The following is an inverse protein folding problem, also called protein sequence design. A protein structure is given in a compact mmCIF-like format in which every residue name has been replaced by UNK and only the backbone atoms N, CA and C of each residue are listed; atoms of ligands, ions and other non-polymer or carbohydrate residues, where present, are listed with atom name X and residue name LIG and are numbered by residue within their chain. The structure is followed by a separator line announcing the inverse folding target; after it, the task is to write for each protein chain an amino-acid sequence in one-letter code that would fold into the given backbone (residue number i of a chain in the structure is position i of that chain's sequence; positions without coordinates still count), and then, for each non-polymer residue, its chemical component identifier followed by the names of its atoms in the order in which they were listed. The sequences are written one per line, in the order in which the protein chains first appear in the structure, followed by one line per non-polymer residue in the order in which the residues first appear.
data_IF_910552833126
#
_entry.id   IF_910552833126
#
_cell.length_a   1.000
_cell.length_b   1.000
_cell.length_c   1.000
_cell.angle_alpha   90.00
_cell.angle_beta   90.00
_cell.angle_gamma   90.00
#
_symmetry.space_group_name_H-M   'P 1'
#
loop_
_entity.id
_entity.type
_entity.pdbx_description
1 polymer ?
#
# COMPACT_ATOMS: atom_id res chain seq x y z
N UNK A 1 -19.64 14.30 -1.58
CA UNK A 1 -19.36 15.46 -1.30
C UNK A 1 -17.47 15.75 -1.18
N UNK A 2 -17.54 14.69 0.25
CA UNK A 2 -16.04 14.84 0.66
C UNK A 2 -15.19 14.25 -0.59
N UNK A 3 -15.52 12.81 -1.37
CA UNK A 3 -14.80 12.06 -2.54
C UNK A 3 -14.44 13.36 -3.88
N UNK A 4 -16.06 14.02 -3.96
CA UNK A 4 -15.50 15.07 -5.09
C UNK A 4 -14.49 15.72 -4.81
N UNK A 5 -14.44 16.50 -3.67
CA UNK A 5 -13.37 17.72 -3.35
C UNK A 5 -12.47 16.96 -3.23
N UNK A 6 -12.04 16.05 -2.50
CA UNK A 6 -10.37 15.35 -2.77
C UNK A 6 -9.98 14.84 -4.24
N UNK A 7 -10.63 14.93 -5.30
CA UNK A 7 -10.37 14.56 -6.24
C UNK A 7 -10.89 16.15 -6.99
N UNK A 8 -10.71 17.21 -6.32
CA UNK A 8 -11.09 18.51 -7.24
C UNK A 8 -11.82 19.06 -8.20
N UNK A 9 -12.95 18.31 -8.42
CA UNK A 9 -13.74 18.23 -9.15
C UNK A 9 -15.03 18.90 -8.46
N UNK A 10 -15.53 19.82 -9.73
CA UNK A 10 -16.39 20.59 -9.71
C UNK A 10 -18.06 20.12 -9.58
N UNK A 11 -19.07 20.50 -9.19
CA UNK A 11 -20.40 20.17 -9.40
C UNK A 11 -20.51 19.45 -10.21
N UNK A 12 -20.47 20.52 -11.32
CA UNK A 12 -20.79 20.31 -12.56
C UNK A 12 -19.68 19.42 -13.86
N UNK A 13 -18.58 19.18 -13.48
CA UNK A 13 -17.81 17.99 -13.78
C UNK A 13 -18.26 16.75 -13.71
N UNK A 14 -18.59 16.03 -12.04
CA UNK A 14 -19.20 15.03 -11.27
C UNK A 14 -20.15 15.10 -12.07
N UNK A 15 -21.02 16.15 -12.36
CA UNK A 15 -22.86 15.72 -12.60
C UNK A 15 -22.52 14.96 -14.29
N UNK A 16 -21.56 15.97 -15.16
CA UNK A 16 -21.82 15.50 -16.52
C UNK A 16 -20.96 14.12 -16.34
N UNK A 17 -20.31 13.45 -16.13
CA UNK A 17 -19.10 12.36 -15.43
C UNK A 17 -20.50 11.24 -15.41
N UNK A 18 -21.17 11.54 -13.81
CA UNK A 18 -21.78 10.55 -14.25
C UNK A 18 -23.41 10.50 -14.59
N UNK A 19 -23.53 11.53 -15.50
CA UNK A 19 -24.57 11.66 -17.00
C UNK A 19 -26.16 11.76 -16.11
N UNK A 20 -25.70 12.97 -14.60
CA UNK A 20 -26.75 13.76 -14.15
C UNK A 20 -26.54 15.40 -14.40
N UNK A 21 -27.38 15.95 -13.79
CA UNK A 21 -27.58 17.46 -14.06
C UNK A 21 -27.01 18.07 -12.43
N UNK A 22 -26.42 18.67 -12.78
CA UNK A 22 -25.68 19.42 -11.48
C UNK A 22 -25.91 20.15 -10.18
N UNK A 23 -27.96 20.34 -10.83
CA UNK A 23 -29.16 20.51 -9.71
C UNK A 23 -29.42 19.43 -8.77
N UNK A 24 -29.48 18.30 -9.42
CA UNK A 24 -29.55 16.96 -8.93
C UNK A 24 -28.40 16.37 -7.96
N UNK A 25 -27.37 16.47 -8.44
CA UNK A 25 -26.05 16.35 -7.66
C UNK A 25 -26.56 17.75 -6.09
N UNK A 26 -26.31 18.42 -6.68
CA UNK A 26 -26.15 19.94 -5.34
C UNK A 26 -27.66 19.22 -4.43
N UNK A 27 -28.65 18.47 -4.53
CA UNK A 27 -29.77 18.25 -4.18
C UNK A 27 -29.31 17.12 -3.15
N UNK A 28 -28.67 16.21 -4.03
CA UNK A 28 -27.99 15.01 -3.02
C UNK A 28 -27.30 15.19 -1.95
N UNK A 29 -25.92 15.69 -2.49
CA UNK A 29 -24.73 16.62 -1.70
C UNK A 29 -25.34 17.33 -0.70
N UNK A 30 -26.81 17.46 -0.43
CA UNK A 30 -27.47 18.65 0.67
C UNK A 30 -28.86 17.92 1.44
N UNK A 31 -28.39 16.31 0.86
CA UNK A 31 -29.36 15.41 1.41
C UNK A 31 -30.56 15.89 1.36
N UNK A 32 -30.99 16.93 0.25
CA UNK A 32 -32.59 17.00 -0.20
C UNK A 32 -33.14 16.32 -0.94
N UNK A 33 -32.73 15.13 -1.56
CA UNK A 33 -32.98 14.50 -2.33
C UNK A 33 -32.30 12.90 -1.78
N UNK A 34 -33.28 11.82 -2.19
CA UNK A 34 -32.38 10.66 -1.91
C UNK A 34 -31.96 9.88 -2.87
N UNK A 35 -30.85 9.33 -3.07
CA UNK A 35 -30.22 9.02 -4.12
C UNK A 35 -30.64 7.24 -4.76
N UNK A 36 -31.28 7.36 -6.17
CA UNK A 36 -31.27 5.95 -6.96
C UNK A 36 -30.21 5.00 -6.59
N UNK A 37 -30.27 3.52 -6.48
CA UNK A 37 -28.91 3.01 -6.74
C UNK A 37 -28.11 2.76 -7.68
N UNK A 38 -28.98 3.25 -8.82
CA UNK A 38 -28.35 3.53 -10.06
C UNK A 38 -27.22 5.02 -9.76
N UNK A 39 -27.69 5.75 -9.41
CA UNK A 39 -27.08 7.17 -9.63
C UNK A 39 -25.79 6.97 -8.81
N UNK A 40 -26.07 6.60 -7.32
CA UNK A 40 -24.81 6.01 -6.69
C UNK A 40 -23.72 4.87 -7.57
N UNK A 41 -23.77 4.39 -8.48
CA UNK A 41 -23.34 3.61 -8.81
C UNK A 41 -22.66 4.15 -10.00
N UNK A 42 -22.75 5.06 -10.44
CA UNK A 42 -22.71 6.30 -11.66
C UNK A 42 -21.86 6.79 -10.85
N UNK A 43 -21.93 7.48 -9.66
CA UNK A 43 -21.37 8.47 -9.25
C UNK A 43 -19.94 7.34 -8.69
N UNK A 44 -19.58 6.50 -8.14
CA UNK A 44 -18.84 5.91 -7.71
C UNK A 44 -18.01 5.61 -8.78
N UNK A 45 -18.34 5.06 -10.32
CA UNK A 45 -17.53 5.11 -11.31
C UNK A 45 -16.85 6.60 -11.82
N UNK A 46 -17.52 7.47 -11.55
CA UNK A 46 -16.87 8.63 -12.16
C UNK A 46 -16.23 9.08 -10.93
N UNK A 47 -15.97 9.19 -9.37
CA UNK A 47 -15.15 8.59 -8.82
C UNK A 47 -14.09 8.32 -8.51
N UNK A 48 -14.33 7.30 -9.62
CA UNK A 48 -13.33 6.14 -9.28
C UNK A 48 -13.14 5.65 -8.27
N UNK A 49 -13.86 5.44 -7.42
CA UNK A 49 -13.92 4.63 -6.19
C UNK A 49 -13.76 3.34 -5.89
N UNK A 50 -12.81 2.54 -4.59
CA UNK A 50 -12.53 1.49 -4.83
C UNK A 50 -13.40 0.83 -4.40
N UNK A 51 -13.59 -0.78 -4.76
CA UNK A 51 -14.68 -1.70 -4.11
C UNK A 51 -15.45 -1.52 -2.87
N UNK A 52 -14.52 -1.16 -1.59
CA UNK A 52 -14.75 -0.76 -0.21
C UNK A 52 -15.92 0.78 -0.33
N UNK A 53 -14.73 1.44 -0.73
CA UNK A 53 -15.64 2.95 -1.48
C UNK A 53 -17.08 3.15 -1.42
N UNK A 54 -17.18 1.85 -3.12
CA UNK A 54 -18.15 1.89 -3.52
C UNK A 54 -19.68 1.24 -2.06
N UNK A 55 -19.03 0.17 -1.72
CA UNK A 55 -20.07 -0.44 -0.42
C UNK A 55 -20.09 0.76 0.57
N UNK A 56 -19.27 1.24 0.83
CA UNK A 56 -19.29 2.48 1.75
C UNK A 56 -20.29 3.94 1.01
N UNK A 57 -19.91 3.97 0.24
CA UNK A 57 -21.33 4.88 -0.74
C UNK A 57 -22.55 4.32 -0.81
N UNK A 58 -22.33 3.09 -1.65
CA UNK A 58 -23.85 2.33 -1.02
C UNK A 58 -24.97 2.09 0.24
N UNK A 59 -23.76 1.71 1.32
CA UNK A 59 -24.74 2.10 2.55
C UNK A 59 -24.86 2.74 2.97
N UNK A 60 -24.14 4.44 2.64
CA UNK A 60 -24.84 5.68 3.52
C UNK A 60 -26.15 5.76 2.50
N UNK A 61 -26.27 5.71 1.78
CA UNK A 61 -27.59 5.86 0.79
C UNK A 61 -28.29 4.43 0.92
N UNK A 62 -28.83 3.94 2.00
CA UNK A 62 -29.30 2.85 2.97
C UNK A 62 -29.65 1.61 1.31
N UNK A 63 -28.69 1.21 0.94
CA UNK A 63 -28.66 -0.17 0.25
C UNK A 63 -27.43 -0.68 0.46
N UNK A 64 -28.03 -2.39 -0.06
CA UNK A 64 -27.23 -3.15 0.24
C UNK A 64 -25.24 -3.37 -0.17
N UNK A 65 -24.51 -4.05 0.25
CA UNK A 65 -23.28 -3.32 -0.52
C UNK A 65 -23.23 -4.45 -1.81
N UNK A 66 -22.50 -4.53 -2.79
CA UNK A 66 -22.47 -4.94 -3.95
C UNK A 66 -21.22 -5.95 -3.99
N UNK A 67 -20.24 -5.66 -3.12
CA UNK A 67 -19.06 -6.36 -3.49
C UNK A 67 -18.79 -6.85 -2.41
N UNK A 68 -18.75 -8.49 -2.02
CA UNK A 68 -18.20 -9.45 -1.26
C UNK A 68 -16.85 -9.15 -0.60
N UNK A 69 -16.67 -9.39 0.41
CA UNK A 69 -15.49 -9.03 1.59
C UNK A 69 -15.05 -10.34 2.22
N UNK A 70 -14.41 -11.19 1.80
CA UNK A 70 -14.09 -12.18 2.40
C UNK A 70 -12.67 -12.55 3.01
N UNK A 71 -12.97 -12.89 4.42
CA UNK A 71 -11.72 -13.46 4.92
C UNK A 71 -10.73 -13.86 4.39
N UNK A 72 -9.29 -13.27 4.80
CA UNK A 72 -8.06 -13.65 4.18
C UNK A 72 -8.16 -14.88 3.95
N UNK A 73 -8.13 -15.97 4.46
CA UNK A 73 -8.35 -17.38 5.40
C UNK A 73 -9.34 -18.02 4.52
N UNK A 74 -10.25 -17.70 3.49
CA UNK A 74 -11.23 -17.87 3.08
C UNK A 74 -10.90 -19.26 1.74
N UNK A 75 -11.21 -20.49 1.94
CA UNK A 75 -10.74 -21.29 1.22
C UNK A 75 -10.88 -20.67 -0.55
N UNK A 76 -11.49 -19.99 -1.03
CA UNK A 76 -12.28 -19.51 -2.77
C UNK A 76 -10.98 -18.76 -2.58
N UNK A 77 -9.99 -18.15 -1.48
CA UNK A 77 -8.63 -17.27 -1.86
C UNK A 77 -7.51 -17.86 -2.03
N UNK A 78 -7.30 -18.95 -2.45
CA UNK A 78 -6.62 -20.60 -2.03
C UNK A 78 -6.06 -20.32 -3.71
N UNK A 79 -6.85 -20.27 -4.54
CA UNK A 79 -5.75 -19.84 -6.08
C UNK A 79 -4.98 -18.35 -5.72
N UNK A 80 -6.21 -17.62 -5.30
CA UNK A 80 -4.99 -16.35 -5.65
C UNK A 80 -3.68 -16.43 -4.54
N UNK A 81 -3.93 -16.68 -3.39
CA UNK A 81 -2.74 -17.31 -2.82
C UNK A 81 -1.43 -17.77 -3.06
N UNK A 82 -1.60 -19.24 -3.68
CA UNK A 82 -1.22 -19.90 -4.24
C UNK A 82 -0.32 -19.36 -6.05
N UNK A 83 -0.98 -17.78 -6.45
CA UNK A 83 -0.70 -17.46 -7.92
C UNK A 83 0.18 -16.28 -6.94
N UNK A 84 -0.15 -15.37 -6.29
CA UNK A 84 1.44 -14.94 -5.07
C UNK A 84 1.93 -15.29 -4.59
N UNK A 85 2.06 -16.08 -4.27
CA UNK A 85 3.54 -17.21 -3.53
C UNK A 85 4.26 -17.11 -4.71
N UNK A 86 3.67 -18.01 -6.24
CA UNK A 86 4.45 -18.39 -7.22
C UNK A 86 4.88 -16.65 -8.01
N UNK A 87 4.27 -15.40 -7.76
CA UNK A 87 4.97 -14.29 -8.09
C UNK A 87 6.10 -13.85 -7.31
N UNK A 88 5.88 -14.14 -6.09
CA UNK A 88 6.89 -13.88 -4.52
C UNK A 88 8.47 -14.59 -4.70
N UNK A 89 8.10 -15.85 -5.30
CA UNK A 89 9.27 -17.17 -5.34
C UNK A 89 9.75 -16.61 -6.82
N UNK A 90 9.04 -16.33 -7.80
CA UNK A 90 9.81 -16.04 -8.95
C UNK A 90 10.75 -14.60 -9.24
N UNK A 91 10.65 -13.89 -7.70
CA UNK A 91 11.18 -12.62 -7.79
C UNK A 91 12.42 -12.81 -7.25
N UNK A 92 12.62 -14.01 -6.71
CA UNK A 92 14.11 -14.32 -5.66
C UNK A 92 14.91 -13.82 -6.68
N UNK A 93 16.01 -13.51 -6.35
CA UNK A 93 16.72 -13.08 -5.10
C UNK A 93 16.15 -11.64 -4.16
N UNK A 94 16.12 -11.06 -4.88
CA UNK A 94 15.28 -9.83 -4.42
C UNK A 94 14.02 -9.55 -3.46
N UNK A 95 13.95 -8.84 -2.30
CA UNK A 95 12.75 -8.89 -1.54
C UNK A 95 11.20 -8.75 -2.41
N UNK A 96 10.54 -9.18 -2.00
CA UNK A 96 9.31 -9.06 -2.18
C UNK A 96 8.06 -9.51 -1.36
N UNK A 97 7.10 -8.22 -1.58
CA UNK A 97 6.03 -9.14 -0.17
C UNK A 97 4.67 -8.47 -0.54
N UNK A 98 3.77 -9.14 0.08
CA UNK A 98 2.50 -8.82 -0.24
C UNK A 98 1.77 -8.22 0.52
N UNK A 99 1.10 -7.22 0.59
CA UNK A 99 0.33 -6.13 1.74
C UNK A 99 -1.36 -6.31 1.62
N UNK A 100 -1.95 -6.29 2.76
CA UNK A 100 -3.47 -5.68 2.28
C UNK A 100 -3.60 -4.19 2.80
N UNK A 101 -4.73 -3.74 2.35
CA UNK A 101 -5.15 -2.23 2.11
C UNK A 101 -4.17 -1.58 3.18
N UNK A 102 -4.53 -2.13 4.81
CA UNK A 102 -4.00 -1.25 5.63
C UNK A 102 -2.60 -1.32 6.28
N UNK A 103 -1.25 -1.95 5.14
CA UNK A 103 -0.02 -2.10 5.30
C UNK A 103 -0.19 -3.92 6.33
N UNK A 104 -1.14 -4.37 6.80
CA UNK A 104 -0.80 -5.77 6.99
C UNK A 104 -0.06 -6.72 6.29
N UNK A 105 0.92 -7.31 6.96
CA UNK A 105 1.64 -7.96 5.51
C UNK A 105 1.22 -9.70 5.57
N UNK A 106 0.87 -10.05 4.70
CA UNK A 106 -0.30 -11.06 3.72
C UNK A 106 1.04 -12.36 3.53
N UNK A 107 1.46 -11.62 3.04
CA UNK A 107 2.78 -13.16 1.97
C UNK A 107 4.14 -12.47 1.88
N UNK A 108 5.69 -12.95 2.33
CA UNK A 108 6.64 -12.92 1.83
C UNK A 108 7.52 -13.59 1.05
N UNK A 109 8.80 -13.62 0.20
CA UNK A 109 9.42 -14.18 0.25
C UNK A 109 10.92 -13.99 1.12
N UNK A 110 11.52 -15.28 1.06
CA UNK A 110 12.68 -15.67 1.84
C UNK A 110 13.64 -14.23 1.98
N UNK A 111 13.59 -13.31 0.68
CA UNK A 111 14.36 -12.02 0.93
C UNK A 111 14.17 -10.96 1.31
N UNK A 112 12.83 -11.30 1.95
CA UNK A 112 11.93 -9.90 2.87
C UNK A 112 13.31 -9.83 3.99
N UNK A 113 13.23 -11.08 4.70
CA UNK A 113 14.74 -10.98 5.63
C UNK A 113 15.25 -10.19 5.60
N UNK A 114 15.84 -9.40 4.08
CA UNK A 114 16.68 -8.79 4.30
C UNK A 114 16.74 -7.25 4.59
N UNK A 115 15.59 -6.94 4.53
CA UNK A 115 14.88 -5.68 4.71
C UNK A 115 14.72 -5.88 6.56
N UNK A 116 14.09 -6.57 6.81
CA UNK A 116 13.64 -6.74 8.37
C UNK A 116 15.03 -7.21 9.42
N UNK A 117 16.35 -7.24 8.39
CA UNK A 117 17.57 -7.88 9.32
C UNK A 117 17.92 -6.14 10.86
N UNK A 118 17.87 -6.70 11.70
CA UNK A 118 18.29 -6.24 12.96
C UNK A 118 17.13 -5.34 13.29
N UNK A 119 15.76 -5.44 12.60
CA UNK A 119 14.34 -5.18 13.57
C UNK A 119 13.91 -5.81 14.89
N UNK A 120 13.48 -5.08 15.31
CA UNK A 120 12.80 -5.32 16.80
C UNK A 120 11.87 -6.50 16.88
N UNK A 121 12.13 -7.90 17.36
CA UNK A 121 11.22 -8.91 17.15
C UNK A 121 9.45 -8.89 17.75
N UNK A 122 9.43 -7.78 18.07
CA UNK A 122 7.84 -7.63 18.70
C UNK A 122 7.11 -6.79 17.34
N UNK A 123 8.03 -6.11 16.36
CA UNK A 123 7.84 -5.41 15.08
C UNK A 123 7.46 -6.64 13.95
N UNK A 124 7.55 -7.76 14.22
CA UNK A 124 7.56 -9.04 13.39
C UNK A 124 6.87 -9.65 13.77
N UNK A 125 6.05 -9.81 15.26
CA UNK A 125 5.01 -10.55 15.68
C UNK A 125 3.99 -10.21 14.85
N UNK A 126 2.64 -11.15 14.23
CA UNK A 126 1.57 -11.47 14.09
C UNK A 126 0.37 -10.77 14.74
N UNK A 127 -0.45 -9.40 13.76
CA UNK A 127 0.00 -9.07 12.60
C UNK A 127 0.57 -8.15 11.94
N UNK A 128 2.22 -8.52 11.28
CA UNK A 128 2.74 -7.58 10.68
C UNK A 128 1.88 -6.58 10.48
N UNK A 129 2.43 -5.11 10.76
CA UNK A 129 2.67 -4.08 9.88
C UNK A 129 3.54 -3.25 8.98
N UNK A 130 3.65 -4.12 7.68
CA UNK A 130 5.24 -3.59 6.96
C UNK A 130 5.47 -2.22 6.92
N UNK A 131 4.37 -1.23 7.06
CA UNK A 131 4.64 0.26 6.96
C UNK A 131 4.86 0.76 8.09
N UNK A 132 4.76 0.59 9.70
CA UNK A 132 5.90 0.44 10.66
C UNK A 132 6.74 -0.13 10.92
N UNK A 133 7.05 -1.58 10.73
CA UNK A 133 8.34 -1.96 10.19
C UNK A 133 8.88 -0.89 9.60
N UNK A 134 8.92 -0.58 8.79
CA UNK A 134 9.39 0.45 8.09
C UNK A 134 10.34 1.88 8.20
N UNK A 135 9.29 2.16 9.46
CA UNK A 135 9.37 3.69 9.97
C UNK A 135 9.70 3.64 11.45
N UNK A 136 9.18 2.37 12.13
CA UNK A 136 9.62 2.66 13.23
C UNK A 136 10.96 2.88 13.86
N UNK A 137 11.63 3.72 14.97
CA UNK A 137 12.91 3.60 15.40
C UNK A 137 13.15 2.37 15.96
N UNK A 138 12.67 1.26 16.08
CA UNK A 138 13.54 -0.29 16.46
C UNK A 138 13.15 -0.96 15.17
N UNK A 139 12.45 -0.59 14.24
CA UNK A 139 11.99 -1.37 12.92
C UNK A 139 13.35 -0.88 11.67
N UNK A 140 13.00 -0.79 10.82
CA UNK A 140 13.86 -0.31 9.34
C UNK A 140 14.75 0.90 9.77
N UNK A 141 13.81 2.08 9.89
CA UNK A 141 14.16 3.37 9.83
C UNK A 141 15.26 3.74 10.18
N UNK A 142 16.11 3.20 11.56
CA UNK A 142 17.85 3.61 11.30
C UNK A 142 18.45 3.58 10.54
N UNK A 143 18.45 2.61 9.85
CA UNK A 143 18.91 1.61 8.57
C UNK A 143 18.41 2.66 7.19
N UNK A 144 17.70 3.32 6.76
CA UNK A 144 17.42 4.28 5.86
C UNK A 144 18.18 5.45 6.11
N UNK A 145 18.89 5.29 5.05
CA UNK A 145 19.51 7.10 4.94
C UNK A 145 18.91 7.50 4.13
N UNK A 146 17.74 7.52 3.42
CA UNK A 146 17.10 8.44 2.74
C UNK A 146 15.84 8.70 3.82
N UNK A 147 15.39 8.46 4.89
CA UNK A 147 14.37 7.94 5.75
C UNK A 147 13.43 9.87 5.67
N UNK A 148 13.35 10.42 5.42
CA UNK A 148 12.49 11.60 5.54
C UNK A 148 11.75 11.44 4.11
N UNK A 149 12.50 11.44 2.95
CA UNK A 149 11.84 11.17 1.76
C UNK A 149 10.75 10.00 1.60
N UNK A 150 11.35 8.74 2.02
CA UNK A 150 10.35 7.87 2.26
C UNK A 150 9.56 7.71 2.71
N UNK A 151 9.93 8.08 4.14
CA UNK A 151 8.70 8.86 4.89
C UNK A 151 7.70 9.33 4.23
N UNK A 152 7.69 10.48 3.68
CA UNK A 152 7.32 11.48 2.83
C UNK A 152 6.23 10.74 1.73
N UNK A 153 7.11 10.01 1.12
CA UNK A 153 6.74 8.62 -0.06
C UNK A 153 5.62 7.79 0.85
N UNK A 154 5.56 7.31 2.01
CA UNK A 154 4.77 6.52 2.16
C UNK A 154 3.32 6.57 2.86
N UNK A 155 3.55 8.16 3.43
CA UNK A 155 2.46 9.29 4.15
C UNK A 155 1.37 9.20 2.86
N UNK A 156 2.07 10.13 1.67
CA UNK A 156 1.59 10.74 1.06
C UNK A 156 0.91 9.31 0.20
N UNK A 157 1.19 8.02 -0.12
CA UNK A 157 0.45 6.85 -0.27
C UNK A 157 -0.61 6.50 0.12
N UNK A 158 -0.32 6.77 1.54
CA UNK A 158 -1.89 6.58 2.51
C UNK A 158 -2.35 7.38 2.20
N UNK A 159 -2.57 8.75 2.23
CA UNK A 159 -3.52 9.57 2.32
C UNK A 159 -4.04 9.85 0.76
N UNK A 160 -3.53 9.06 -0.21
CA UNK A 160 -4.19 8.97 -1.54
C UNK A 160 -5.28 7.98 -1.63
N UNK A 161 -5.35 7.26 -0.19
CA UNK A 161 -6.55 6.05 -0.50
C UNK A 161 -7.59 6.85 -0.13
N UNK A 162 -7.60 7.64 0.16
CA UNK A 162 -8.75 8.72 0.61
C UNK A 162 -8.92 8.28 2.60
N UNK A 163 -10.61 9.12 2.78
CA UNK A 163 -10.32 8.54 4.41
C UNK A 163 -10.83 7.43 4.54
N UNK A 164 -10.08 6.75 5.42
CA UNK A 164 -10.91 5.48 6.39
C UNK A 164 -9.89 5.52 7.68
N UNK A 165 -10.75 5.46 8.80
CA UNK A 165 -10.53 5.64 10.20
C UNK A 165 -8.92 4.73 10.47
N UNK A 166 -8.84 3.48 10.23
CA UNK A 166 -7.83 2.66 10.70
C UNK A 166 -6.71 3.55 9.85
N UNK A 167 -6.49 3.90 8.73
CA UNK A 167 -5.57 4.73 7.62
C UNK A 167 -5.12 5.63 8.68
N UNK A 168 -6.04 6.62 9.08
CA UNK A 168 -6.10 8.07 9.28
C UNK A 168 -5.32 7.43 11.06
N UNK A 169 -6.18 6.74 11.60
CA UNK A 169 -5.40 6.48 12.50
C UNK A 169 -3.56 5.68 12.66
N UNK A 170 -3.64 5.09 11.39
CA UNK A 170 -2.00 4.75 10.79
C UNK A 170 -1.03 5.87 10.56
N UNK A 171 -1.86 6.69 9.98
CA UNK A 171 -1.03 8.10 9.77
C UNK A 171 -0.40 9.14 10.87
N UNK A 172 -1.79 8.81 11.93
CA UNK A 172 -1.27 9.79 13.06
C UNK A 172 -0.09 8.97 13.72
N UNK A 173 0.12 7.64 14.13
CA UNK A 173 0.66 6.83 14.80
C UNK A 173 1.92 6.83 13.95
N UNK A 174 2.20 6.75 12.57
CA UNK A 174 3.45 6.98 11.70
C UNK A 174 4.30 8.50 11.79
N UNK A 175 3.36 9.38 11.93
CA UNK A 175 3.98 11.03 12.11
C UNK A 175 4.65 10.81 13.40
N UNK A 176 4.43 10.03 14.38
CA UNK A 176 5.28 10.08 15.68
C UNK A 176 6.53 9.71 15.75
N UNK A 177 6.88 8.69 14.52
CA UNK A 177 8.19 8.17 14.93
C UNK A 177 9.19 8.54 14.52
N UNK A 178 9.01 9.98 14.20
CA UNK A 178 10.50 10.99 13.92
C UNK A 178 10.15 12.67 13.46
N UNK A 179 10.77 13.41 14.46
CA UNK A 179 10.78 14.57 13.84
C UNK A 179 11.74 14.41 12.82
N UNK A 180 11.34 15.47 11.42
CA UNK A 180 12.47 15.25 10.55
C UNK A 180 13.80 15.80 10.96
N UNK A 181 14.42 15.75 10.59
CA UNK A 181 16.37 16.06 10.77
C UNK A 181 16.49 17.66 10.13
N UNK A 182 15.97 18.42 11.02
CA UNK A 182 16.51 20.01 9.89
C UNK A 182 17.82 20.18 9.32
N UNK A 183 17.81 19.95 8.01
CA UNK A 183 18.59 19.92 7.04
C UNK A 183 18.80 18.99 6.26
N UNK A 184 18.31 17.77 6.35
CA UNK A 184 18.21 16.86 5.31
C UNK A 184 18.19 17.39 3.86
N UNK A 185 19.38 17.24 3.03
CA UNK A 185 19.32 17.82 1.76
C UNK A 185 18.45 16.73 1.14
N UNK A 186 17.89 16.83 0.19
CA UNK A 186 17.04 15.56 -1.05
C UNK A 186 17.93 15.37 -1.43
N UNK A 187 17.71 13.75 -1.13
CA UNK A 187 18.72 13.01 -1.93
C UNK A 187 18.32 12.82 -3.05
N UNK A 188 19.31 12.55 -4.15
CA UNK A 188 19.27 12.99 -5.90
C UNK A 188 17.64 11.63 -5.94
N UNK A 189 16.72 12.34 -6.42
CA UNK A 189 15.37 11.28 -6.95
C UNK A 189 16.20 11.02 -8.27
N UNK A 190 16.08 9.41 -8.24
CA UNK A 190 16.30 9.12 -10.01
C UNK A 190 15.64 9.98 -10.85
N UNK A 191 14.97 11.04 -10.99
CA UNK A 191 14.01 11.78 -11.66
C UNK A 191 13.07 11.07 -11.89
N UNK A 192 12.72 9.90 -11.49
CA UNK A 192 11.49 9.13 -11.54
C UNK A 192 10.51 8.18 -10.36
N UNK A 193 11.52 7.92 -9.65
CA UNK A 193 11.14 7.08 -8.51
C UNK A 193 12.07 7.68 -7.20
N UNK A 194 11.26 7.62 -6.18
CA UNK A 194 11.97 7.75 -4.81
C UNK A 194 13.01 6.81 -4.27
N UNK A 195 13.80 6.22 -4.65
CA UNK A 195 14.64 4.88 -4.50
C UNK A 195 14.28 4.29 -3.02
N UNK A 196 14.38 3.53 -1.72
CA UNK A 196 14.73 2.90 -1.12
C UNK A 196 15.42 2.65 -0.53
N UNK A 197 16.93 3.55 0.11
CA UNK A 197 18.27 3.78 0.27
C UNK A 197 18.69 3.25 1.80
N UNK A 198 18.98 1.92 1.80
CA UNK A 198 19.09 1.16 3.09
C UNK A 198 21.08 0.93 3.30
N UNK A 199 21.28 1.24 4.46
CA UNK A 199 22.45 0.85 5.11
C UNK A 199 22.73 -0.53 5.22
N UNK A 200 23.42 -1.55 4.88
CA UNK A 200 23.74 -2.64 5.42
C UNK A 200 25.22 -3.12 5.60
N UNK A 201 25.64 -3.95 6.52
CA UNK A 201 26.79 -4.18 7.08
C UNK A 201 27.47 -4.86 5.42
N UNK A 202 27.08 -5.19 4.37
CA UNK A 202 27.72 -5.74 2.93
C UNK A 202 27.73 -4.43 2.15
N UNK A 203 27.51 -3.37 2.62
CA UNK A 203 27.50 -2.07 1.57
C UNK A 203 25.73 -1.67 1.77
N UNK A 204 25.96 -0.36 1.07
CA UNK A 204 24.31 0.21 0.65
C UNK A 204 23.76 -0.22 -0.26
N UNK A 205 22.49 -0.38 -0.38
CA UNK A 205 21.36 -1.03 -1.08
C UNK A 205 20.65 0.03 -1.67
N UNK A 206 20.30 0.02 -2.94
CA UNK A 206 19.56 1.22 -3.22
C UNK A 206 18.55 0.33 -4.15
N UNK A 207 17.37 0.32 -3.65
CA UNK A 207 16.05 -0.36 -4.18
C UNK A 207 14.95 0.27 -4.66
N UNK A 208 14.38 0.11 -5.88
CA UNK A 208 13.14 1.22 -6.65
C UNK A 208 12.00 -0.07 -6.14
N UNK A 209 11.27 0.19 -5.52
CA UNK A 209 9.76 -0.34 -5.28
C UNK A 209 9.16 -0.05 -6.92
N UNK A 210 8.42 -1.31 -6.89
CA UNK A 210 7.09 -1.48 -8.07
C UNK A 210 6.01 -1.91 -7.28
N UNK A 211 5.01 -2.12 -7.26
CA UNK A 211 3.65 -1.89 -6.77
C UNK A 211 2.61 -2.94 -8.13
N UNK A 212 2.32 -4.10 -7.77
CA UNK A 212 1.21 -4.18 -8.88
C UNK A 212 0.16 -5.08 -8.20
N UNK A 213 -1.13 -5.14 -8.19
CA UNK A 213 -2.57 -5.00 -8.12
C UNK A 213 -3.73 -5.91 -8.62
N UNK A 214 -4.69 -6.23 -8.12
CA UNK A 214 -5.66 -7.30 -9.01
C UNK A 214 -6.65 -6.39 -9.53
N UNK A 215 -6.31 -5.76 -11.33
CA UNK A 215 -7.06 -5.12 -11.85
C UNK A 215 -8.36 -5.86 -11.80
N UNK A 216 -8.89 -7.10 -11.78
CA UNK A 216 -10.17 -7.78 -12.18
C UNK A 216 -10.58 -8.21 -10.65
N UNK A 217 -10.19 -7.67 -9.82
CA UNK A 217 -11.05 -8.25 -8.59
C UNK A 217 -12.49 -7.65 -8.24
N UNK A 218 -13.39 -8.87 -8.15
CA UNK A 218 -14.87 -8.59 -7.56
C UNK A 218 -14.94 -8.56 -5.76
N UNK A 219 -13.62 -9.07 -5.51
CA UNK A 219 -14.40 -9.28 -4.12
C UNK A 219 -13.18 -8.25 -3.61
N UNK A 220 -13.50 -7.53 -2.36
CA UNK A 220 -12.63 -6.43 -1.79
C UNK A 220 -11.33 -6.92 -1.35
N UNK A 221 -11.30 -7.87 -0.25
CA UNK A 221 -10.08 -8.51 0.60
C UNK A 221 -8.69 -8.26 -1.12
N UNK A 222 -9.22 -9.19 -2.17
CA UNK A 222 -8.57 -9.56 -3.36
C UNK A 222 -7.97 -8.13 -3.83
N UNK A 223 -9.00 -7.14 -3.87
CA UNK A 223 -8.78 -5.50 -5.07
C UNK A 223 -7.76 -5.14 -3.54
N UNK A 224 -7.48 -4.94 -2.61
CA UNK A 224 -6.83 -3.99 -1.68
C UNK A 224 -5.59 -4.97 -1.45
N UNK A 225 -4.95 -5.99 -2.10
CA UNK A 225 -4.07 -6.97 -1.94
C UNK A 225 -2.94 -5.99 -2.71
N UNK A 226 -1.59 -5.74 -2.30
CA UNK A 226 -0.46 -5.03 -2.96
C UNK A 226 0.45 -5.71 -3.19
N UNK A 227 0.99 -6.42 -3.56
CA UNK A 227 2.71 -7.22 -4.37
C UNK A 227 3.42 -5.64 -4.13
N UNK A 228 4.20 -5.37 -3.31
CA UNK A 228 5.38 -4.89 -3.30
C UNK A 228 6.81 -5.60 -3.73
N UNK A 229 7.24 -5.30 -5.24
CA UNK A 229 8.80 -6.38 -5.15
C UNK A 229 10.07 -4.88 -5.32
N UNK A 230 10.77 -5.16 -5.02
CA UNK A 230 11.98 -4.34 -4.79
C UNK A 230 13.12 -4.90 -5.48
N UNK A 231 13.49 -3.71 -6.61
CA UNK A 231 14.69 -3.79 -7.63
C UNK A 231 15.79 -3.32 -7.53
N UNK A 232 16.81 -3.62 -7.81
CA UNK A 232 18.41 -2.94 -7.20
C UNK A 232 18.17 -1.62 -8.32
N UNK A 233 18.46 -1.16 -7.82
CA UNK A 233 18.50 0.01 -8.71
C UNK A 233 20.14 0.10 -9.28
N UNK A 234 20.94 -0.48 -9.12
CA UNK A 234 22.40 -0.60 -9.83
C UNK A 234 22.83 -2.02 -9.40
N UNK A 235 23.64 -2.51 -10.53
CA UNK A 235 24.54 -3.58 -10.21
C UNK A 235 25.35 -4.04 -9.12
N UNK A 236 25.86 -3.01 -8.37
CA UNK A 236 26.43 -3.03 -7.39
C UNK A 236 25.19 -3.64 -6.11
N UNK A 237 24.00 -2.86 -6.27
CA UNK A 237 22.78 -3.24 -5.34
C UNK A 237 22.21 -4.71 -5.78
N UNK A 238 22.37 -4.89 -6.62
CA UNK A 238 22.08 -6.95 -7.32
C UNK A 238 23.11 -7.43 -6.99
N UNK A 239 24.23 -7.40 -6.85
CA UNK A 239 25.69 -8.48 -6.49
C UNK A 239 25.35 -8.33 -4.88
N UNK A 240 24.51 -7.60 -4.26
CA UNK A 240 24.86 -7.22 -2.59
C UNK A 240 23.73 -8.37 -2.54
N UNK A 241 22.58 -8.93 -3.00
CA UNK A 241 21.61 -9.37 -2.87
C UNK A 241 21.46 -10.69 -3.21
N UNK A 242 22.71 -10.53 -4.36
CA UNK A 242 22.59 -12.15 -4.95
C UNK A 242 23.52 -12.65 -3.72
N UNK A 243 24.46 -12.50 -3.25
CA UNK A 243 25.19 -13.22 -2.10
C UNK A 243 24.49 -12.98 -0.67
N UNK A 244 23.83 -12.35 -0.48
CA UNK A 244 22.98 -12.13 0.99
C UNK A 244 22.06 -13.33 0.70
N UNK A 245 21.51 -14.07 -0.24
CA UNK A 245 20.52 -14.38 -0.74
C UNK A 245 20.81 -15.88 -1.12
N UNK A 246 22.15 -15.83 -1.36
CA UNK A 246 22.61 -17.30 -1.25
C UNK A 246 23.47 -17.88 0.16
N UNK A 247 23.44 -16.86 1.00
CA UNK A 247 24.34 -16.83 2.12
C UNK A 247 23.26 -17.46 3.08
N UNK A 248 21.63 -17.05 2.84
CA UNK A 248 20.59 -17.34 3.60
C UNK A 248 20.02 -18.61 3.20
N UNK A 249 20.07 -19.28 1.55
CA UNK A 249 19.86 -20.08 1.60
C UNK A 249 20.48 -21.92 1.63
N UNK A 250 21.84 -21.71 2.25
CA UNK A 250 22.72 -22.40 2.42
C UNK A 250 22.18 -22.96 3.95
N UNK A 251 21.83 -24.35 4.21
CA UNK A 251 21.73 -25.23 5.05
C UNK A 251 22.60 -24.92 6.19
N UNK A 252 22.41 -24.41 7.33
CA UNK A 252 23.64 -24.10 8.41
C UNK A 252 23.90 -25.63 8.40
N UNK A 253 25.17 -26.00 8.17
CA UNK A 253 25.94 -26.81 8.74
C UNK A 253 26.18 -26.73 10.16
N UNK A 254 25.40 -27.34 10.61
CA UNK A 254 25.63 -27.70 12.25
C UNK A 254 27.02 -28.45 12.37
N UNK A 255 27.74 -27.59 12.84
CA UNK A 255 29.22 -28.34 13.20
C UNK A 255 29.10 -29.24 14.90
#
# INVERSE_FOLDING_TARGET
RQWRNLRRLSQIDLAIEAGTTQRHLSFLEQGRSAPGRDIVSRLADSLKLTLRQRNALLSAAGFAPSHPESPPDAPLLEPVREALQHVLDGHLPYPALVMDGFGELVANNSAFGLLTDGVAGWLLEPPVNVLRVALHPEGMAPRIVNLDDWRRHILHALRDRGPHPRIDALIEELETYGVPAPGSEPVESVGFAVPLHLSSPDGDVRLIATIATFVTALDITVAELRLEAFLPADTQTAAILSRCTERRGAPSRRC
#
